data_IF_005474569385
#
_entry.id   IF_005474569385
#
_cell.length_a   1.000
_cell.length_b   1.000
_cell.length_c   1.000
_cell.angle_alpha   90.00
_cell.angle_beta   90.00
_cell.angle_gamma   90.00
#
_symmetry.space_group_name_H-M   'P 1'
#
loop_
_entity.id
_entity.type
_entity.pdbx_description
1 polymer ?
#
# COMPACT_ATOMS: atom_id res chain seq x y z
N UNK A 1 28.39 4.63 -13.08
CA UNK A 1 28.10 3.35 -11.90
C UNK A 1 26.55 3.20 -12.00
N UNK A 2 25.74 1.99 -11.85
CA UNK A 2 24.27 1.91 -11.43
C UNK A 2 24.30 2.34 -10.05
N UNK A 3 22.91 3.49 -10.10
CA UNK A 3 22.38 4.11 -8.94
C UNK A 3 22.28 2.57 -8.09
N UNK A 4 22.89 3.24 -6.80
CA UNK A 4 22.60 2.52 -5.84
C UNK A 4 20.36 2.11 -5.17
N UNK A 5 20.36 0.40 -5.41
CA UNK A 5 18.99 0.58 -4.21
C UNK A 5 18.74 0.93 -3.57
N UNK A 6 18.11 2.34 -3.35
CA UNK A 6 17.30 3.15 -2.39
C UNK A 6 16.70 2.20 -1.36
N UNK A 7 16.26 1.10 -1.80
CA UNK A 7 16.04 0.04 -0.97
C UNK A 7 16.67 -1.07 -0.70
N UNK A 8 17.69 -1.57 -0.36
CA UNK A 8 18.20 -2.36 -0.41
C UNK A 8 17.80 -3.78 0.36
N UNK A 9 18.00 -5.02 -0.53
CA UNK A 9 17.66 -6.31 -0.02
C UNK A 9 18.55 -7.01 0.89
N UNK A 10 18.25 -7.34 1.83
CA UNK A 10 19.03 -8.32 2.92
C UNK A 10 18.42 -9.59 3.55
N UNK A 11 18.95 -10.71 3.24
CA UNK A 11 18.47 -12.14 3.48
C UNK A 11 19.63 -12.52 5.03
N UNK A 12 19.27 -12.93 6.02
CA UNK A 12 19.77 -13.93 7.34
C UNK A 12 19.37 -15.01 7.05
N UNK A 13 20.11 -16.06 6.10
CA UNK A 13 19.75 -17.09 6.12
C UNK A 13 19.40 -18.29 6.91
N UNK A 14 20.60 -17.86 7.90
CA UNK A 14 20.63 -18.89 9.44
C UNK A 14 19.23 -18.83 10.30
N UNK A 15 18.77 -16.98 10.10
CA UNK A 15 17.34 -16.97 11.05
C UNK A 15 16.30 -16.65 10.35
N UNK A 16 16.64 -17.08 8.37
CA UNK A 16 15.15 -16.81 7.35
C UNK A 16 15.17 -16.06 7.66
N UNK A 17 15.34 -14.69 8.22
CA UNK A 17 14.94 -13.30 8.70
C UNK A 17 15.28 -12.40 7.18
N UNK A 18 14.28 -11.49 6.57
CA UNK A 18 14.70 -10.48 5.66
C UNK A 18 14.10 -8.60 5.91
N UNK A 19 14.98 -8.37 5.00
CA UNK A 19 14.77 -6.71 5.13
C UNK A 19 14.88 -6.13 3.47
N UNK A 20 14.39 -5.30 3.80
CA UNK A 20 13.77 -4.01 2.49
C UNK A 20 13.71 -2.91 2.78
N UNK A 21 15.14 -2.28 2.83
CA UNK A 21 15.97 -0.89 3.82
C UNK A 21 15.60 -1.43 5.46
N UNK A 22 15.28 -0.08 5.98
CA UNK A 22 14.82 -0.49 7.05
C UNK A 22 13.66 -1.48 7.52
N UNK A 23 12.92 -2.06 6.72
CA UNK A 23 11.87 -2.84 7.05
C UNK A 23 11.98 -4.37 6.66
N UNK A 24 11.84 -5.08 8.17
CA UNK A 24 11.38 -6.42 8.10
C UNK A 24 10.78 -6.62 7.38
N UNK A 25 10.45 -7.71 6.49
CA UNK A 25 9.40 -8.59 5.67
C UNK A 25 9.19 -10.06 5.83
N UNK A 26 8.02 -10.27 5.63
CA UNK A 26 7.74 -12.03 5.82
C UNK A 26 6.82 -11.88 3.80
N UNK A 27 7.58 -12.39 3.22
CA UNK A 27 7.08 -12.28 1.50
C UNK A 27 6.24 -13.48 1.78
N UNK A 28 5.09 -13.55 1.31
CA UNK A 28 4.14 -13.93 1.15
C UNK A 28 3.00 -13.76 -0.09
N UNK A 29 2.73 -14.52 -1.10
CA UNK A 29 1.52 -14.42 -2.30
C UNK A 29 0.49 -13.80 -1.72
N UNK A 30 -0.15 -13.33 -2.96
CA UNK A 30 -1.35 -12.77 -3.46
C UNK A 30 -2.68 -13.34 -2.63
N UNK A 31 -2.24 -14.76 -2.79
CA UNK A 31 -3.19 -15.63 -2.25
C UNK A 31 -3.31 -15.68 -0.64
N UNK A 32 -2.51 -15.28 -0.04
CA UNK A 32 -2.25 -15.42 1.40
C UNK A 32 -2.69 -14.06 1.77
N UNK A 33 -2.37 -13.35 1.50
CA UNK A 33 -2.58 -12.23 1.85
C UNK A 33 -3.71 -11.16 1.16
N UNK A 34 -4.53 -11.56 0.63
CA UNK A 34 -6.06 -11.44 0.17
C UNK A 34 -7.03 -12.34 1.26
N UNK A 35 -6.72 -13.42 1.58
CA UNK A 35 -7.22 -14.24 2.22
C UNK A 35 -7.29 -13.49 4.04
N UNK A 36 -6.17 -13.33 4.36
CA UNK A 36 -6.01 -12.95 5.38
C UNK A 36 -6.76 -11.59 5.72
N UNK A 37 -6.37 -10.28 4.41
CA UNK A 37 -7.37 -9.42 4.61
C UNK A 37 -8.60 -9.86 4.62
N UNK A 38 -9.04 -10.40 3.74
CA UNK A 38 -11.03 -10.55 3.66
C UNK A 38 -11.14 -11.43 4.87
N UNK A 39 -10.15 -12.03 5.61
CA UNK A 39 -10.87 -12.78 7.01
C UNK A 39 -11.05 -12.03 7.84
N UNK A 40 -10.15 -10.96 8.38
CA UNK A 40 -10.20 -9.78 9.21
C UNK A 40 -11.50 -9.13 8.85
N UNK A 41 -11.18 -8.57 7.54
CA UNK A 41 -12.63 -7.38 6.92
C UNK A 41 -13.75 -7.70 7.11
N UNK A 42 -13.99 -9.62 7.51
CA UNK A 42 -15.42 -10.19 7.66
C UNK A 42 -15.72 -10.62 9.06
N UNK A 43 -14.26 -10.75 9.53
CA UNK A 43 -14.42 -10.86 11.19
C UNK A 43 -15.29 -9.91 11.91
N UNK A 44 -15.03 -9.03 11.98
CA UNK A 44 -16.01 -7.67 12.52
C UNK A 44 -17.00 -7.29 12.66
N UNK A 45 -17.66 -7.47 13.80
CA UNK A 45 -18.69 -6.75 14.13
C UNK A 45 -19.16 -5.67 13.36
N UNK A 46 -20.24 -5.09 12.52
CA UNK A 46 -20.43 -3.74 11.85
C UNK A 46 -19.37 -3.56 10.54
N UNK A 47 -18.48 -4.41 10.11
CA UNK A 47 -18.16 -3.70 9.06
C UNK A 47 -17.02 -2.83 9.72
N UNK A 48 -16.44 -2.89 10.48
CA UNK A 48 -14.94 -2.29 11.05
C UNK A 48 -14.17 -2.78 10.53
N UNK A 49 -13.99 -3.78 10.05
CA UNK A 49 -12.61 -4.66 9.64
C UNK A 49 -11.91 -3.91 8.16
N UNK A 50 -12.30 -3.39 7.60
CA UNK A 50 -11.95 -2.29 6.57
C UNK A 50 -11.21 -1.18 7.03
N UNK A 51 -11.72 -0.80 7.94
CA UNK A 51 -11.32 0.50 8.59
C UNK A 51 -10.14 0.05 9.23
N UNK A 52 -10.44 -1.14 10.59
CA UNK A 52 -9.31 -1.48 11.32
C UNK A 52 -7.77 -2.21 9.91
N UNK A 53 -8.19 -2.66 8.38
CA UNK A 53 -6.76 -3.05 7.98
C UNK A 53 -6.91 -1.67 7.57
N UNK A 54 -7.17 -0.47 7.11
CA UNK A 54 -6.66 0.92 6.93
C UNK A 54 -5.84 1.54 7.94
N UNK A 55 -6.74 1.73 8.83
CA UNK A 55 -5.73 2.23 10.25
C UNK A 55 -4.41 1.66 10.64
N UNK A 56 -4.36 0.30 10.43
CA UNK A 56 -3.27 -0.37 10.65
C UNK A 56 -2.01 -0.39 9.56
N UNK A 57 -2.58 0.11 8.37
CA UNK A 57 -1.53 -0.19 7.49
C UNK A 57 -1.19 1.19 7.30
N UNK A 58 -1.82 2.34 7.92
CA UNK A 58 -1.57 3.63 8.13
C UNK A 58 -0.54 4.07 9.13
N UNK A 59 -0.66 3.54 10.38
CA UNK A 59 0.16 3.56 11.64
C UNK A 59 1.72 2.63 11.15
N UNK A 60 2.03 1.65 10.59
CA UNK A 60 2.57 0.60 10.30
C UNK A 60 3.84 1.77 9.16
N UNK A 61 3.08 2.40 8.08
CA UNK A 61 3.61 2.42 7.16
C UNK A 61 3.86 4.37 7.82
N UNK A 62 3.22 4.94 8.83
CA UNK A 62 3.31 6.72 9.36
C UNK A 62 4.86 6.32 9.91
N UNK A 63 5.03 5.05 10.55
CA UNK A 63 6.60 4.88 11.41
C UNK A 63 7.87 4.21 10.25
N UNK A 64 7.20 3.48 9.23
CA UNK A 64 8.27 3.20 8.30
C UNK A 64 8.33 3.87 7.17
N UNK A 65 7.81 4.56 6.97
CA UNK A 65 8.57 5.67 5.75
C UNK A 65 9.46 6.71 6.47
N UNK A 66 9.22 6.91 7.22
CA UNK A 66 10.42 8.44 7.69
C UNK A 66 11.59 7.48 8.33
N UNK A 67 11.82 6.67 8.36
CA UNK A 67 13.21 5.97 8.30
C UNK A 67 13.73 4.79 7.15
N UNK A 68 12.35 4.77 6.19
CA UNK A 68 13.17 3.99 5.03
C UNK A 68 13.07 5.65 3.99
N UNK A 69 12.93 6.56 4.04
CA UNK A 69 13.34 8.03 3.17
C UNK A 69 14.41 8.86 3.51
N UNK A 70 14.91 9.73 2.79
CA UNK A 70 15.92 10.59 3.08
C UNK A 70 14.77 11.69 4.51
N UNK A 71 16.06 12.28 5.28
CA UNK A 71 14.85 12.91 6.29
C UNK A 71 15.30 14.65 5.83
N UNK A 72 13.73 15.23 6.48
CA UNK A 72 13.31 16.11 5.67
C UNK A 72 12.93 16.31 4.36
N UNK A 73 12.20 15.24 3.57
CA UNK A 73 11.35 15.34 2.58
C UNK A 73 9.81 15.13 2.95
N UNK A 74 9.48 15.96 1.51
CA UNK A 74 7.93 16.83 1.52
C UNK A 74 7.61 16.40 0.26
N UNK A 75 5.82 17.24 0.08
CA UNK A 75 5.64 17.24 -1.01
C UNK A 75 5.85 15.99 -1.98
N UNK A 76 5.34 16.36 -3.58
CA UNK A 76 5.76 15.16 -4.20
C UNK A 76 6.43 14.29 -4.12
N UNK A 77 7.97 14.92 -4.14
CA UNK A 77 8.68 14.32 -3.91
C UNK A 77 8.79 13.20 -2.81
N UNK A 78 8.16 13.02 -1.69
CA UNK A 78 7.82 12.39 -0.74
C UNK A 78 7.29 10.96 -0.84
N UNK A 79 6.26 11.68 -1.98
CA UNK A 79 4.99 11.06 -2.39
C UNK A 79 5.95 9.52 -3.02
N UNK A 80 6.61 10.50 -3.99
CA UNK A 80 6.81 9.31 -4.99
C UNK A 80 7.75 8.61 -4.55
N UNK A 81 9.16 8.61 -3.63
CA UNK A 81 9.79 7.63 -2.95
C UNK A 81 8.52 6.66 -1.98
N UNK A 82 7.88 7.22 -1.36
CA UNK A 82 6.94 6.54 -0.52
C UNK A 82 6.30 5.04 -1.41
N UNK A 83 5.63 5.89 -2.50
CA UNK A 83 5.23 4.68 -3.98
C UNK A 83 6.39 3.98 -4.80
N UNK A 84 7.57 4.64 -4.84
CA UNK A 84 8.57 3.64 -4.70
C UNK A 84 9.05 2.49 -4.22
N UNK A 85 8.96 2.67 -2.76
CA UNK A 85 9.18 2.02 -1.88
C UNK A 85 8.42 0.93 -1.48
N UNK A 86 6.53 1.05 -1.39
CA UNK A 86 5.67 0.49 -1.66
C UNK A 86 5.41 -0.63 -3.04
N UNK A 87 6.21 -0.18 -4.26
CA UNK A 87 6.22 -1.27 -5.25
C UNK A 87 7.67 -1.79 -4.98
N UNK A 88 9.17 -1.55 -4.24
CA UNK A 88 9.93 -2.08 -4.00
C UNK A 88 9.22 -3.34 -3.09
N UNK A 89 8.38 -3.28 -1.97
CA UNK A 89 7.82 -4.55 -0.96
C UNK A 89 6.98 -5.38 -1.75
N UNK A 90 7.05 -4.97 -3.28
CA UNK A 90 5.96 -6.11 -3.92
C UNK A 90 4.35 -5.93 -4.09
N UNK A 91 3.72 -4.55 -3.27
CA UNK A 91 2.44 -4.53 -2.77
C UNK A 91 1.71 -4.09 -4.34
N UNK A 92 2.11 -3.64 -5.27
CA UNK A 92 1.70 -2.66 -6.51
C UNK A 92 2.68 -1.42 -6.74
N UNK A 93 1.84 -0.85 -7.97
CA UNK A 93 2.45 0.46 -8.51
C UNK A 93 1.18 1.75 -8.75
N UNK A 94 1.37 2.67 -7.88
CA UNK A 94 0.85 3.73 -8.13
C UNK A 94 1.12 4.75 -9.49
N UNK A 95 0.21 5.21 -9.95
CA UNK A 95 0.26 6.66 -10.94
C UNK A 95 -0.01 7.63 -9.94
N UNK A 96 0.65 8.74 -9.88
CA UNK A 96 0.93 9.92 -8.74
C UNK A 96 0.43 11.62 -9.82
N UNK A 97 -0.25 11.24 -11.41
CA UNK A 97 0.07 12.51 -12.29
C UNK A 97 -1.41 13.38 -11.54
N UNK A 98 -2.33 12.43 -10.99
CA UNK A 98 -3.37 13.69 -10.49
C UNK A 98 -3.04 13.64 -9.38
N UNK A 99 -2.04 13.32 -8.61
CA UNK A 99 -2.49 13.35 -6.79
C UNK A 99 -2.36 14.83 -6.27
N UNK A 100 -2.23 15.67 -7.29
CA UNK A 100 -2.11 17.49 -6.99
C UNK A 100 -3.03 17.61 -6.94
N UNK A 101 -4.36 17.00 -7.69
CA UNK A 101 -5.81 17.12 -7.91
C UNK A 101 -6.93 16.41 -6.86
N UNK A 102 -6.18 16.01 -5.77
CA UNK A 102 -6.81 14.48 -4.91
C UNK A 102 -6.77 13.22 -5.51
N UNK A 103 -6.81 13.13 -6.88
CA UNK A 103 -6.80 11.45 -7.18
C UNK A 103 -5.24 10.67 -6.76
N UNK A 104 -5.34 9.58 -6.87
CA UNK A 104 -4.13 8.71 -6.97
C UNK A 104 -4.72 7.30 -7.45
N UNK A 105 -4.08 6.32 -8.65
CA UNK A 105 -4.37 5.81 -9.59
C UNK A 105 -3.18 4.02 -8.86
N UNK A 106 -3.83 3.38 -8.86
CA UNK A 106 -2.97 1.87 -8.77
C UNK A 106 -3.35 1.40 -10.24
N UNK A 107 -1.76 1.14 -10.60
CA UNK A 107 -1.76 0.38 -12.27
C UNK A 107 -1.93 -1.55 -12.15
N UNK A 108 -1.19 -1.31 -11.28
CA UNK A 108 -0.67 -3.13 -9.95
C UNK A 108 -1.29 -2.86 -8.89
N UNK A 109 -1.56 -3.95 -8.54
CA UNK A 109 -2.35 -3.84 -7.03
C UNK A 109 -2.04 -5.62 -6.32
N UNK A 110 -1.25 -5.94 -5.82
CA UNK A 110 -1.17 -7.18 -5.34
C UNK A 110 -2.04 -8.10 -4.33
N UNK A 111 -3.27 -6.82 -3.95
CA UNK A 111 -4.17 -7.48 -3.30
C UNK A 111 -5.80 -7.82 -4.41
N UNK A 112 -6.06 -6.34 -5.21
CA UNK A 112 -6.46 -6.63 -6.26
C UNK A 112 -6.26 -7.80 -6.64
N UNK A 113 -5.50 -8.23 -7.49
CA UNK A 113 -5.56 -9.62 -8.18
C UNK A 113 -5.16 -10.72 -7.56
N UNK A 114 -4.85 -10.73 -5.97
CA UNK A 114 -5.55 -12.20 -4.97
C UNK A 114 -7.18 -12.41 -4.99
N UNK A 115 -7.72 -10.72 -4.78
CA UNK A 115 -9.00 -10.93 -4.51
C UNK A 115 -9.43 -11.53 -6.04
N UNK A 116 -9.57 -11.17 -7.12
CA UNK A 116 -10.17 -11.18 -8.12
C UNK A 116 -10.37 -12.97 -8.71
N UNK A 117 -8.25 -13.31 -8.33
CA UNK A 117 -8.46 -14.75 -8.13
C UNK A 117 -9.33 -16.05 -7.57
N UNK A 118 -9.55 -15.43 -6.16
CA UNK A 118 -9.99 -16.08 -5.30
C UNK A 118 -11.35 -15.81 -5.16
N UNK A 119 -11.96 -14.50 -5.69
CA UNK A 119 -13.33 -14.60 -5.60
C UNK A 119 -13.80 -13.56 -6.69
N UNK A 120 -13.96 -14.31 -7.94
CA UNK A 120 -13.66 -13.76 -9.25
C UNK A 120 -15.67 -12.88 -9.29
N UNK A 121 -16.62 -13.37 -8.38
CA UNK A 121 -18.06 -12.93 -8.53
C UNK A 121 -17.73 -11.61 -7.76
N UNK A 122 -16.40 -11.16 -6.89
CA UNK A 122 -16.82 -10.14 -5.89
C UNK A 122 -16.62 -8.51 -7.14
N UNK A 123 -17.14 -7.78 -6.61
CA UNK A 123 -17.51 -6.26 -7.29
C UNK A 123 -17.21 -5.31 -6.67
N UNK A 124 -17.05 -5.12 -5.25
CA UNK A 124 -16.50 -4.04 -4.68
C UNK A 124 -15.16 -3.77 -4.61
N UNK A 125 -14.53 -2.13 -4.21
CA UNK A 125 -13.28 -2.18 -4.25
C UNK A 125 -12.36 -2.54 -2.61
N UNK A 126 -11.46 -3.18 -2.53
CA UNK A 126 -10.51 -4.82 -1.67
C UNK A 126 -9.02 -3.92 -1.65
N UNK A 127 -8.64 -2.53 -2.16
CA UNK A 127 -7.80 -2.16 -1.56
C UNK A 127 -7.50 -1.40 -0.38
N UNK A 128 -7.94 -1.80 0.41
CA UNK A 128 -7.61 -1.44 1.89
C UNK A 128 -6.20 -0.88 2.70
N UNK A 129 -5.72 -1.96 2.54
CA UNK A 129 -4.27 -1.71 2.97
C UNK A 129 -3.36 -1.00 2.04
N UNK A 130 -3.90 -0.65 0.82
CA UNK A 130 -3.27 0.65 -0.16
C UNK A 130 -4.24 1.90 0.07
N UNK A 131 -5.10 2.01 0.42
CA UNK A 131 -6.00 3.12 0.63
C UNK A 131 -4.82 3.63 2.33
N UNK A 132 -4.52 2.77 3.04
CA UNK A 132 -3.86 3.11 4.55
C UNK A 132 -2.12 2.95 4.01
N UNK A 133 -1.89 2.34 3.62
CA UNK A 133 -0.19 3.18 2.96
C UNK A 133 -0.57 4.48 2.59
N UNK A 134 -1.63 5.04 1.59
CA UNK A 134 -1.76 6.46 0.98
C UNK A 134 -1.96 7.28 2.11
N UNK A 135 -2.70 7.10 3.06
CA UNK A 135 -2.72 7.99 4.15
C UNK A 135 -1.66 8.32 4.71
N UNK A 136 -0.80 7.59 5.11
CA UNK A 136 0.55 7.61 5.57
C UNK A 136 1.24 8.27 5.01
N UNK A 137 1.59 8.11 3.26
CA UNK A 137 2.53 8.63 2.38
C UNK A 137 1.96 9.74 2.27
N UNK A 138 0.83 10.07 2.36
CA UNK A 138 0.04 12.15 2.11
C UNK A 138 0.49 12.36 3.25
N UNK A 139 0.34 12.09 4.47
CA UNK A 139 0.63 12.65 5.92
C UNK A 139 1.88 13.01 6.06
N UNK A 140 3.13 11.99 5.45
CA UNK A 140 4.37 12.31 5.33
C UNK A 140 4.43 13.94 4.06
N UNK A 141 4.08 13.29 3.36
CA UNK A 141 4.42 14.86 2.04
C UNK A 141 4.04 15.63 2.22
N UNK A 142 1.96 16.10 2.82
CA UNK A 142 2.00 17.39 3.21
C UNK A 142 1.61 17.62 4.60
N UNK A 143 2.61 17.04 5.32
CA UNK A 143 2.39 17.18 6.65
C UNK A 143 1.12 17.15 7.62
N UNK A 144 0.37 17.08 7.08
CA UNK A 144 -1.23 16.60 7.80
C UNK A 144 -1.92 15.46 7.15
N UNK A 145 -2.68 14.59 8.21
CA UNK A 145 -3.53 13.65 7.52
C UNK A 145 -4.35 14.15 6.60
N UNK A 146 -4.77 12.96 5.84
CA UNK A 146 -6.01 12.68 4.16
C UNK A 146 -6.46 11.70 4.68
N UNK A 147 -7.73 11.49 4.39
CA UNK A 147 -8.21 10.22 4.27
C UNK A 147 -8.64 9.68 2.65
N UNK A 148 -8.59 8.70 2.47
CA UNK A 148 -8.25 8.00 1.52
C UNK A 148 -9.31 6.96 1.17
N UNK A 149 -10.10 7.49 0.11
CA UNK A 149 -11.51 6.45 -0.37
C UNK A 149 -10.94 5.76 -1.57
N UNK A 150 -11.16 4.67 -1.89
CA UNK A 150 -11.02 3.82 -2.78
C UNK A 150 -12.49 4.09 -3.86
N UNK A 151 -12.55 3.85 -5.07
CA UNK A 151 -13.93 4.51 -5.82
C UNK A 151 -14.10 3.56 -7.17
N UNK A 152 -12.89 2.81 -7.74
CA UNK A 152 -13.07 1.64 -8.47
C UNK A 152 -11.78 1.13 -8.41
N UNK A 153 -11.38 -0.31 -8.41
CA UNK A 153 -11.19 -1.49 -8.73
C UNK A 153 -10.79 -2.18 -9.44
N UNK A 154 -9.43 -3.00 -9.53
CA UNK A 154 -8.84 -3.93 -10.74
C UNK A 154 -9.68 -5.30 -10.54
N UNK A 155 -10.00 -5.43 -9.11
CA UNK A 155 -10.67 -6.75 -8.56
C UNK A 155 -12.16 -6.53 -9.07
N UNK A 156 -12.87 -5.38 -9.24
CA UNK A 156 -14.38 -5.21 -9.71
C UNK A 156 -14.14 -5.10 -11.18
N UNK A 157 -13.12 -5.43 -11.77
CA UNK A 157 -13.28 -5.47 -13.23
C UNK A 157 -12.31 -3.91 -13.73
N UNK A 158 -12.82 -2.63 -13.06
CA UNK A 158 -11.78 -1.53 -13.85
C UNK A 158 -10.71 -1.55 -13.88
N UNK A 159 -10.48 -0.72 -15.26
CA UNK A 159 -9.39 -0.70 -15.58
C UNK A 159 -7.54 -0.28 -14.57
N UNK A 160 -7.73 0.57 -13.65
CA UNK A 160 -7.27 0.70 -12.55
C UNK A 160 -7.82 0.65 -11.03
N UNK A 161 -7.09 1.12 -10.24
CA UNK A 161 -7.42 1.30 -8.78
C UNK A 161 -7.42 2.67 -8.72
N UNK A 162 -8.67 3.51 -8.38
CA UNK A 162 -8.38 4.68 -8.47
C UNK A 162 -8.74 5.06 -6.87
N UNK A 163 -8.52 6.18 -6.38
CA UNK A 163 -8.07 6.23 -4.86
C UNK A 163 -9.03 8.48 -4.68
N UNK A 164 -9.76 8.39 -4.47
CA UNK A 164 -9.79 10.12 -3.94
C UNK A 164 -9.09 10.27 -2.61
N UNK A 165 -8.45 11.86 -2.21
CA UNK A 165 -8.20 12.06 -0.98
C UNK A 165 -8.75 13.04 -0.32
N UNK A 166 -9.26 13.42 0.34
CA UNK A 166 -9.85 14.40 1.37
C UNK A 166 -9.22 14.80 2.15
#
# INVERSE_FOLDING_TARGET
MPAQDPFPYRFDALRHRRWVGPAEVAVHCHHYNSRLQRAVEQATVEGAGRSLVVGTAEAVFAELLPRALPEGLAGPEALEQAAAFYARLGFGRFDLALAGEGEVRATASHFAEGWRINWPAHRAPVCSFAAGFLQAALALARGRRAAVREVACLAAGDPACRFVVD
#
